data_IF_920168372295
#
_entry.id   IF_920168372295
#
_cell.length_a   1.000
_cell.length_b   1.000
_cell.length_c   1.000
_cell.angle_alpha   90.00
_cell.angle_beta   90.00
_cell.angle_gamma   90.00
#
_symmetry.space_group_name_H-M   'P 1'
#
loop_
_entity.id
_entity.type
_entity.pdbx_description
1 polymer ?
#
# COMPACT_ATOMS: atom_id res chain seq x y z
N UNK A 1 -9.76 10.34 6.14
CA UNK A 1 -8.85 9.08 6.22
C UNK A 1 -7.15 9.70 5.60
N UNK A 2 -6.79 8.28 5.62
CA UNK A 2 -5.16 8.47 5.68
C UNK A 2 -4.67 9.34 4.26
N UNK A 3 -5.55 8.84 2.80
CA UNK A 3 -5.66 9.40 1.88
C UNK A 3 -5.59 11.45 2.28
N UNK A 4 -6.32 11.92 2.51
CA UNK A 4 -6.85 13.19 2.83
C UNK A 4 -5.54 13.39 3.84
N UNK A 5 -5.41 13.12 4.85
CA UNK A 5 -3.96 13.62 5.91
C UNK A 5 -2.68 13.84 4.98
N UNK A 6 -2.38 12.55 3.93
CA UNK A 6 -1.22 12.49 3.27
C UNK A 6 -1.61 13.91 2.09
N UNK A 7 -2.39 13.84 1.50
CA UNK A 7 -2.75 15.52 0.98
C UNK A 7 -2.73 16.87 1.48
N UNK A 8 -3.15 16.87 2.89
CA UNK A 8 -2.41 18.03 3.41
C UNK A 8 -1.27 17.74 3.85
N UNK A 9 -0.56 16.91 4.50
CA UNK A 9 0.64 17.08 4.71
C UNK A 9 1.59 17.34 3.46
N UNK A 10 1.24 17.10 2.29
CA UNK A 10 2.30 17.28 1.14
C UNK A 10 1.89 18.66 0.43
N UNK A 11 0.61 19.24 0.78
CA UNK A 11 0.36 20.67 0.35
C UNK A 11 1.23 21.20 1.23
N UNK A 12 0.53 21.33 2.51
CA UNK A 12 1.56 21.98 3.73
C UNK A 12 3.22 22.18 3.32
N UNK A 13 3.68 20.81 3.54
CA UNK A 13 5.25 20.77 2.88
C UNK A 13 5.31 21.61 1.53
N UNK A 14 4.62 21.40 0.67
CA UNK A 14 4.81 22.80 -0.90
C UNK A 14 4.63 24.30 -0.35
N UNK A 15 3.77 24.35 0.07
CA UNK A 15 3.88 25.92 0.93
C UNK A 15 5.21 26.42 1.93
N UNK A 16 5.95 25.21 2.79
CA UNK A 16 7.25 25.59 3.11
C UNK A 16 8.28 25.60 2.33
N UNK A 17 7.44 25.32 0.90
CA UNK A 17 8.91 25.28 0.13
C UNK A 17 9.96 23.87 0.13
N UNK A 18 9.69 23.04 0.94
CA UNK A 18 10.06 21.44 0.68
C UNK A 18 10.16 20.99 -0.78
N UNK A 19 11.43 20.34 -1.00
CA UNK A 19 11.29 19.74 -2.53
C UNK A 19 11.12 18.02 -2.19
N UNK A 20 11.22 17.57 -1.19
CA UNK A 20 10.51 16.28 -0.98
C UNK A 20 9.69 15.79 0.42
N UNK A 21 8.95 15.19 0.46
CA UNK A 21 8.11 14.90 1.95
C UNK A 21 8.34 13.30 1.86
N UNK A 22 9.01 12.62 3.39
CA UNK A 22 9.12 11.56 3.71
C UNK A 22 7.56 10.99 4.53
N UNK A 23 7.20 10.35 3.75
CA UNK A 23 6.21 9.04 4.61
C UNK A 23 6.44 8.24 5.48
N UNK A 24 6.02 8.14 6.50
CA UNK A 24 6.03 7.20 7.77
C UNK A 24 4.72 6.06 8.37
N UNK A 25 4.65 5.02 8.50
CA UNK A 25 3.76 4.81 9.32
C UNK A 25 4.50 4.46 11.05
N UNK A 26 3.19 4.89 12.28
CA UNK A 26 3.69 4.62 13.05
C UNK A 26 4.82 3.34 13.69
N UNK A 27 4.41 1.98 12.80
CA UNK A 27 5.07 0.61 13.58
C UNK A 27 6.68 1.20 13.00
N UNK A 28 6.90 1.76 12.11
CA UNK A 28 7.77 1.68 11.12
C UNK A 28 9.10 2.47 11.64
N UNK A 29 10.53 1.60 11.54
CA UNK A 29 11.33 2.50 11.86
C UNK A 29 12.89 2.18 10.61
N UNK A 30 13.52 2.99 10.79
CA UNK A 30 14.85 3.05 9.43
C UNK A 30 15.79 2.34 10.50
N UNK A 31 16.34 1.35 10.07
CA UNK A 31 18.25 0.89 10.28
C UNK A 31 19.18 2.06 9.43
N UNK A 32 18.83 2.36 8.59
CA UNK A 32 20.01 3.23 7.71
C UNK A 32 19.34 4.69 7.13
N UNK A 33 19.23 5.37 7.59
CA UNK A 33 18.11 6.41 7.38
C UNK A 33 19.15 7.10 6.52
N UNK A 34 20.45 7.41 6.72
CA UNK A 34 21.08 8.30 6.39
C UNK A 34 21.91 7.67 4.77
N UNK A 35 22.14 6.31 4.74
CA UNK A 35 21.90 6.10 3.46
C UNK A 35 20.67 6.35 2.59
N UNK A 36 19.37 6.57 3.14
CA UNK A 36 18.49 6.90 2.42
C UNK A 36 19.16 8.10 1.93
N UNK A 37 19.68 9.12 2.48
CA UNK A 37 19.73 10.67 2.35
C UNK A 37 20.80 10.45 1.07
N UNK A 38 21.66 9.54 1.35
CA UNK A 38 23.28 9.16 0.23
C UNK A 38 22.25 8.88 -0.82
N UNK A 39 21.51 8.02 -1.10
CA UNK A 39 20.33 7.32 -2.20
C UNK A 39 20.18 8.77 -3.19
N UNK A 40 19.46 9.56 -2.59
CA UNK A 40 18.56 10.90 -2.57
C UNK A 40 19.95 11.85 -2.97
N UNK A 41 20.19 11.74 -2.86
CA UNK A 41 21.52 12.90 -3.34
C UNK A 41 22.44 12.65 -4.48
N UNK A 42 22.21 11.33 -4.60
CA UNK A 42 23.33 10.66 -5.54
C UNK A 42 21.91 10.89 -6.77
N UNK A 43 20.34 10.89 -7.06
CA UNK A 43 19.41 10.85 -7.88
C UNK A 43 19.18 12.10 -7.98
N UNK A 44 19.33 13.05 -7.14
CA UNK A 44 18.84 14.41 -7.58
C UNK A 44 18.90 14.78 -8.80
N UNK A 45 19.63 14.97 -10.31
CA UNK A 45 20.06 15.02 -11.46
C UNK A 45 18.93 13.87 -12.43
N UNK A 46 18.36 13.11 -12.18
CA UNK A 46 17.91 12.22 -12.55
C UNK A 46 16.32 12.68 -12.45
N UNK A 47 15.47 12.73 -14.14
CA UNK A 47 14.09 13.33 -14.54
C UNK A 47 13.48 12.39 -14.23
N UNK A 48 12.04 12.64 -13.75
CA UNK A 48 10.90 11.88 -13.91
C UNK A 48 10.94 11.21 -12.34
N UNK A 49 11.72 11.23 -11.31
CA UNK A 49 11.46 10.54 -10.34
C UNK A 49 9.95 11.31 -9.43
N UNK A 50 9.01 10.78 -9.58
CA UNK A 50 8.25 11.36 -8.49
C UNK A 50 8.06 10.72 -6.89
N UNK A 51 8.81 9.13 -6.43
CA UNK A 51 8.57 8.23 -5.68
C UNK A 51 9.74 7.58 -4.97
N UNK A 52 10.03 7.48 -3.95
CA UNK A 52 11.52 7.02 -3.77
C UNK A 52 10.85 6.43 -3.08
N UNK A 53 10.97 4.49 -2.29
CA UNK A 53 10.51 3.83 -1.60
C UNK A 53 11.77 3.02 -1.02
N UNK A 54 12.08 2.76 0.21
CA UNK A 54 12.70 1.67 0.80
C UNK A 54 12.30 0.85 1.22
N UNK A 55 13.18 -0.58 1.17
CA UNK A 55 13.31 -1.98 1.58
C UNK A 55 12.46 -2.20 3.09
N UNK A 56 11.13 -2.06 2.88
CA UNK A 56 10.11 -2.62 4.48
C UNK A 56 10.53 -3.91 4.73
N UNK A 57 10.73 -4.31 5.73
CA UNK A 57 11.17 -5.80 6.10
C UNK A 57 10.83 -5.93 7.69
N UNK A 58 10.53 -7.17 7.84
CA UNK A 58 11.19 -7.68 9.66
C UNK A 58 12.17 -8.24 9.33
N UNK A 59 12.92 -8.14 10.47
CA UNK A 59 14.33 -8.64 10.82
C UNK A 59 15.18 -8.22 9.93
N UNK A 60 14.79 -6.47 9.92
CA UNK A 60 16.06 -5.78 9.24
C UNK A 60 17.46 -5.65 9.04
N UNK A 61 17.53 -5.60 10.62
CA UNK A 61 19.05 -5.35 10.21
C UNK A 61 19.54 -6.68 10.32
N UNK A 62 19.36 -8.22 10.26
CA UNK A 62 19.81 -8.83 9.67
C UNK A 62 19.66 -8.98 8.26
N UNK A 63 19.33 -8.55 7.32
CA UNK A 63 19.11 -8.10 6.21
C UNK A 63 20.23 -7.12 5.74
N UNK A 64 20.65 -6.14 6.57
CA UNK A 64 21.37 -5.15 6.28
C UNK A 64 22.96 -5.70 5.75
N UNK A 65 22.97 -4.95 4.32
CA UNK A 65 24.21 -5.81 3.88
C UNK A 65 25.87 -4.91 4.24
N UNK A 66 26.81 -5.44 4.22
CA UNK A 66 28.20 -5.84 4.61
C UNK A 66 28.51 -4.09 3.68
N UNK A 67 28.28 -3.73 2.66
CA UNK A 67 28.39 -2.59 1.90
C UNK A 67 27.59 -1.95 1.31
N UNK A 68 27.00 -1.08 1.67
CA UNK A 68 25.47 -0.02 1.04
C UNK A 68 26.05 0.50 0.39
N UNK A 69 25.52 0.25 -0.89
CA UNK A 69 25.50 0.69 -2.89
C UNK A 69 24.46 1.16 -2.60
N UNK A 70 24.65 2.03 -4.33
CA UNK A 70 23.32 2.92 -4.52
C UNK A 70 22.64 1.65 -5.38
N UNK A 71 22.33 0.75 -4.51
CA UNK A 71 21.23 -0.71 -5.26
C UNK A 71 19.93 0.07 -5.15
N UNK A 72 19.25 0.34 -6.59
CA UNK A 72 17.94 0.51 -6.77
C UNK A 72 17.13 -0.18 -7.95
N UNK A 73 16.09 -0.80 -8.03
CA UNK A 73 15.40 -1.23 -9.23
C UNK A 73 13.63 -0.31 -9.17
N UNK A 74 13.53 0.24 -10.43
CA UNK A 74 12.40 0.33 -10.75
C UNK A 74 10.84 0.16 -10.56
N UNK A 75 9.88 0.07 -9.69
CA UNK A 75 8.96 -0.97 -9.12
C UNK A 75 7.80 -0.26 -9.79
N UNK A 76 6.37 -0.73 -9.94
CA UNK A 76 4.94 -0.33 -10.21
C UNK A 76 4.49 -0.01 -9.31
N UNK A 77 4.94 -0.70 -7.82
CA UNK A 77 3.73 -0.13 -6.43
C UNK A 77 4.73 -0.34 -5.51
N UNK A 78 4.52 0.15 -4.41
CA UNK A 78 5.08 0.47 -3.33
C UNK A 78 3.94 0.71 -2.18
N UNK A 79 4.32 0.44 -0.66
CA UNK A 79 3.53 1.15 0.39
C UNK A 79 3.83 2.54 0.31
N UNK A 80 3.21 3.67 1.03
CA UNK A 80 3.76 4.59 1.54
C UNK A 80 4.82 4.37 3.03
N UNK A 81 4.56 3.88 3.70
CA UNK A 81 5.70 3.49 4.83
C UNK A 81 6.96 4.17 4.04
N UNK A 82 7.89 4.64 4.83
CA UNK A 82 9.58 4.67 4.19
C UNK A 82 8.98 5.07 2.96
N UNK A 83 9.02 6.10 2.11
CA UNK A 83 8.51 6.73 0.99
C UNK A 83 9.00 8.18 0.78
N UNK A 84 9.90 8.83 0.14
CA UNK A 84 9.70 10.01 -0.57
C UNK A 84 9.27 10.27 -1.56
N UNK A 85 8.32 11.82 -0.95
CA UNK A 85 7.07 11.97 -2.45
C UNK A 85 7.97 13.11 -3.46
N UNK A 86 8.22 13.25 -4.15
CA UNK A 86 8.76 14.34 -4.93
C UNK A 86 7.71 15.44 -4.93
N UNK A 87 7.61 16.77 -4.29
CA UNK A 87 6.64 17.47 -4.28
C UNK A 87 6.33 18.41 -5.15
N UNK A 88 7.55 18.27 -6.34
CA UNK A 88 7.44 19.06 -8.29
C UNK A 88 6.47 18.64 -8.95
N UNK A 89 6.33 17.09 -8.70
CA UNK A 89 5.02 16.61 -9.44
C UNK A 89 3.79 16.57 -8.60
N UNK A 90 3.77 16.56 -7.16
CA UNK A 90 2.57 16.71 -6.62
C UNK A 90 1.56 17.74 -6.77
N UNK A 91 0.72 17.33 -7.41
CA UNK A 91 -0.65 18.64 -7.72
C UNK A 91 -1.95 18.08 -7.65
N UNK A 92 -3.27 18.66 -8.54
CA UNK A 92 -4.22 18.32 -8.51
C UNK A 92 -4.32 16.97 -8.95
N UNK A 93 -3.94 16.69 -10.06
CA UNK A 93 -3.88 15.53 -10.60
C UNK A 93 -3.01 14.16 -10.43
N UNK A 94 -2.34 14.32 -9.73
CA UNK A 94 -1.41 13.72 -9.11
C UNK A 94 -1.18 13.78 -7.41
N UNK A 95 -2.11 13.17 -6.78
CA UNK A 95 -2.30 13.31 -5.33
C UNK A 95 -2.89 12.16 -4.90
N UNK A 96 -2.94 11.59 -3.41
CA UNK A 96 -3.89 10.58 -2.83
C UNK A 96 -5.27 10.56 -2.94
N UNK A 97 -5.99 9.61 -3.36
CA UNK A 97 -7.93 9.28 -3.79
C UNK A 97 -8.02 9.82 -2.64
N UNK A 98 -8.64 10.47 -2.43
CA UNK A 98 -9.45 10.67 -0.67
C UNK A 98 -10.70 9.78 -0.83
N UNK A 99 -11.40 9.34 -1.82
CA UNK A 99 -12.19 8.18 -2.21
C UNK A 99 -11.99 6.76 -1.41
N UNK A 100 -11.11 6.40 -1.13
CA UNK A 100 -10.35 5.20 -0.62
C UNK A 100 -10.08 5.40 0.92
N UNK A 101 -10.04 6.80 1.71
CA UNK A 101 -10.66 6.64 2.88
C UNK A 101 -9.08 5.90 3.51
N UNK A 102 -9.02 4.43 3.34
CA UNK A 102 -7.74 3.78 3.76
C UNK A 102 -7.62 2.65 3.06
N UNK A 103 -6.68 2.19 3.00
CA UNK A 103 -6.41 0.55 2.14
C UNK A 103 -6.28 0.86 0.20
N UNK A 104 -5.96 0.27 -0.02
CA UNK A 104 -4.73 0.63 -1.54
C UNK A 104 -4.78 2.18 -2.36
N UNK A 105 -4.95 2.86 -0.93
CA UNK A 105 -4.05 4.57 -1.12
C UNK A 105 -3.09 4.78 -1.97
N UNK A 106 -1.84 3.76 -1.19
CA UNK A 106 -0.61 3.78 -1.98
C UNK A 106 -0.35 3.03 -3.48
N UNK A 107 -1.07 2.43 -3.70
CA UNK A 107 -1.57 1.47 -4.63
C UNK A 107 -2.12 2.33 -6.24
N UNK A 108 -3.03 3.06 -5.69
CA UNK A 108 -3.65 4.11 -6.02
C UNK A 108 -3.01 5.48 -6.63
N UNK A 109 -1.89 5.91 -5.64
CA UNK A 109 -0.99 6.89 -5.95
C UNK A 109 0.25 6.71 -7.10
N UNK A 110 0.57 5.10 -6.93
CA UNK A 110 1.62 4.51 -7.58
C UNK A 110 0.88 4.36 -8.72
N UNK A 111 0.11 3.89 -9.50
CA UNK A 111 -0.88 3.84 -10.97
C UNK A 111 -0.71 5.22 -11.63
N UNK A 112 -1.25 6.32 -10.48
CA UNK A 112 -1.17 7.49 -11.20
C UNK A 112 0.21 8.08 -11.59
N UNK A 113 1.07 8.06 -10.56
CA UNK A 113 2.34 7.93 -11.07
C UNK A 113 2.67 7.59 -12.49
N UNK A 114 2.94 6.31 -12.62
CA UNK A 114 2.97 5.53 -13.69
C UNK A 114 1.92 5.62 -14.59
N UNK A 115 0.74 5.59 -14.66
CA UNK A 115 0.14 6.96 -15.85
C UNK A 115 0.80 8.23 -16.47
N UNK A 116 1.27 8.72 -15.78
CA UNK A 116 2.27 9.95 -15.97
C UNK A 116 3.54 9.67 -16.37
N UNK A 117 3.93 8.41 -16.61
CA UNK A 117 5.17 8.26 -17.27
C UNK A 117 6.14 8.45 -16.25
N UNK A 118 6.10 8.36 -14.79
CA UNK A 118 7.10 8.46 -13.93
C UNK A 118 7.38 7.80 -13.53
N UNK A 119 8.89 7.43 -12.68
CA UNK A 119 9.25 6.82 -11.50
C UNK A 119 9.20 6.33 -10.69
N UNK A 120 9.01 5.15 -10.53
CA UNK A 120 8.86 5.08 -8.31
C UNK A 120 9.90 4.20 -8.53
N UNK A 121 11.44 4.60 -7.48
CA UNK A 121 12.57 3.99 -7.33
C UNK A 121 12.16 3.05 -5.81
N UNK A 122 12.64 2.03 -6.29
CA UNK A 122 12.71 0.94 -4.33
C UNK A 122 14.45 0.69 -4.75
N UNK A 123 14.82 1.44 -3.13
CA UNK A 123 16.35 1.36 -3.02
C UNK A 123 16.20 0.18 -1.96
N UNK A 124 17.13 -0.97 -2.53
CA UNK A 124 17.48 -2.21 -2.02
C UNK A 124 17.76 -2.32 -0.33
N UNK A 125 19.10 -1.64 -0.67
CA UNK A 125 19.81 -1.05 0.84
C UNK A 125 19.41 -0.32 1.58
N UNK A 126 18.40 0.37 1.34
CA UNK A 126 17.63 1.54 2.31
C UNK A 126 16.96 -0.08 3.47
N UNK A 127 16.81 -0.04 4.50
CA UNK A 127 16.07 -0.73 5.32
C UNK A 127 15.31 0.27 6.14
N UNK A 128 14.12 -0.57 6.36
CA UNK A 128 13.28 -0.30 7.37
C UNK A 128 12.47 -1.61 8.00
N UNK A 129 12.42 -1.09 9.36
CA UNK A 129 11.87 -2.24 9.87
C UNK A 129 10.80 -2.27 10.53
N UNK A 130 9.63 -2.99 9.90
CA UNK A 130 8.28 -2.73 9.91
C UNK A 130 7.46 -3.85 10.14
N UNK A 131 6.71 -3.83 11.23
CA UNK A 131 5.59 -4.80 11.94
C UNK A 131 4.12 -5.00 10.63
N UNK A 132 4.47 -5.65 10.14
CA UNK A 132 3.47 -6.50 9.06
C UNK A 132 2.12 -6.77 9.89
N UNK A 133 1.80 -6.09 10.91
CA UNK A 133 0.40 -6.11 11.61
C UNK A 133 0.67 -7.49 12.86
N UNK A 134 -0.40 -7.65 13.14
CA UNK A 134 -0.37 -8.95 14.25
C UNK A 134 -0.24 -10.21 13.29
N UNK A 135 0.71 -11.28 13.43
CA UNK A 135 0.81 -12.74 13.09
C UNK A 135 0.12 -13.69 13.92
N UNK A 136 -0.52 -14.15 13.59
CA UNK A 136 -1.10 -15.65 14.13
C UNK A 136 -0.73 -16.49 13.29
N UNK A 137 -0.19 -17.76 14.42
CA UNK A 137 0.17 -18.88 14.13
C UNK A 137 -2.04 -19.70 14.03
N UNK A 138 -2.29 -19.90 12.69
CA UNK A 138 -3.40 -20.12 12.35
C UNK A 138 -2.47 -21.84 11.87
N UNK A 139 -4.17 -22.83 12.01
CA UNK A 139 -3.82 -24.20 11.83
C UNK A 139 -5.24 -24.40 10.47
N UNK A 140 -4.44 -25.00 9.65
CA UNK A 140 -5.34 -25.35 8.74
C UNK A 140 -6.32 -26.65 8.93
N UNK A 141 -7.80 -26.18 8.44
CA UNK A 141 -8.79 -26.87 9.59
C UNK A 141 -8.66 -28.36 8.87
N UNK A 142 -8.24 -28.63 7.50
CA UNK A 142 -8.33 -29.78 6.55
C UNK A 142 -6.96 -30.30 6.83
N UNK A 143 -5.58 -29.94 6.88
CA UNK A 143 -4.33 -30.67 6.91
C UNK A 143 -3.95 -30.35 8.35
N UNK A 144 -4.73 -29.60 9.28
CA UNK A 144 -4.03 -29.40 10.70
C UNK A 144 -2.51 -28.60 10.87
N UNK A 145 -2.17 -28.59 9.73
CA UNK A 145 -0.96 -28.29 9.91
C UNK A 145 -0.89 -26.46 10.54
N UNK A 146 0.07 -26.24 11.13
CA UNK A 146 -0.05 -24.41 11.63
C UNK A 146 0.90 -23.78 10.65
N UNK A 147 0.32 -22.72 10.02
CA UNK A 147 1.24 -21.77 9.52
C UNK A 147 1.09 -20.07 9.88
N UNK A 148 2.03 -19.07 10.03
CA UNK A 148 1.94 -18.03 10.17
C UNK A 148 0.90 -16.98 9.26
N UNK A 149 -0.02 -16.44 9.82
CA UNK A 149 -0.64 -15.92 8.71
C UNK A 149 -0.92 -14.09 8.91
N UNK A 150 -0.54 -13.43 8.22
CA UNK A 150 -1.50 -12.05 8.82
C UNK A 150 -2.79 -11.87 8.54
N UNK A 151 -3.58 -11.51 9.43
CA UNK A 151 -4.89 -11.42 9.38
C UNK A 151 -5.44 -9.92 9.45
N UNK A 152 -6.39 -9.62 8.75
CA UNK A 152 -6.99 -8.14 8.33
C UNK A 152 -8.48 -8.75 9.86
N UNK A 153 -8.70 -7.20 10.04
CA UNK A 153 -9.97 -7.19 10.95
C UNK A 153 -11.00 -6.89 9.70
N UNK A 154 -12.75 -7.31 10.01
CA UNK A 154 -13.52 -7.49 9.16
C UNK A 154 -13.63 -6.20 8.21
N UNK A 155 -13.63 -4.91 9.23
CA UNK A 155 -13.01 -3.14 8.67
C UNK A 155 -12.09 -3.41 7.18
N UNK A 156 -11.16 -3.79 7.65
CA UNK A 156 -10.64 -3.74 6.57
C UNK A 156 -10.31 -4.67 5.18
N UNK A 157 -11.08 -5.91 5.27
CA UNK A 157 -11.37 -6.67 4.88
C UNK A 157 -12.45 -5.74 3.33
N UNK A 158 -13.51 -4.96 4.42
CA UNK A 158 -14.06 -4.48 3.07
C UNK A 158 -13.54 -3.16 2.86
N UNK A 159 -13.06 -2.72 3.11
CA UNK A 159 -11.94 -1.19 2.83
C UNK A 159 -11.72 -2.26 1.37
N UNK A 160 -10.58 -2.85 1.74
CA UNK A 160 -9.40 -3.51 0.96
C UNK A 160 -10.33 -4.19 -0.47
N UNK A 161 -11.61 -4.99 -0.64
CA UNK A 161 -12.34 -5.47 -1.34
C UNK A 161 -13.25 -4.30 -2.44
N UNK A 162 -13.54 -3.23 -1.82
CA UNK A 162 -14.13 -1.80 -2.30
C UNK A 162 -12.76 -1.08 -2.72
N UNK A 163 -12.29 -1.05 -2.70
CA UNK A 163 -11.39 -0.07 -3.06
C UNK A 163 -10.26 -0.92 -4.47
N UNK A 164 -10.54 -2.10 -4.05
CA UNK A 164 -9.33 -3.28 -5.08
C UNK A 164 -10.53 -2.98 -6.23
N UNK A 165 -11.76 -3.72 -6.77
CA UNK A 165 -12.59 -3.17 -7.55
C UNK A 165 -12.40 -2.12 -7.85
N UNK A 166 -12.17 -0.74 -6.96
CA UNK A 166 -11.98 0.27 -7.89
C UNK A 166 -11.21 0.23 -8.83
N UNK A 167 -9.66 0.17 -8.40
CA UNK A 167 -8.26 0.29 -8.51
C UNK A 167 -9.00 -0.69 -10.19
N UNK A 168 -9.11 -1.72 -9.95
CA UNK A 168 -9.42 -2.56 -11.16
C UNK A 168 -10.31 -2.08 -12.20
N UNK A 169 -10.99 -1.09 -11.73
CA UNK A 169 -12.02 -0.87 -12.86
C UNK A 169 -11.06 0.38 -13.34
N UNK A 170 -10.55 1.31 -12.88
CA UNK A 170 -10.34 2.53 -13.44
C UNK A 170 -8.70 1.91 -13.84
N UNK A 171 -8.01 1.08 -13.37
CA UNK A 171 -6.68 1.15 -13.89
C UNK A 171 -5.55 -0.65 -15.08
N UNK A 172 -7.49 -1.34 -14.62
CA UNK A 172 -7.45 -2.69 -15.04
C UNK A 172 -6.48 -3.05 -16.52
N UNK A 173 -7.12 -1.94 -17.59
CA UNK A 173 -6.84 -2.06 -18.65
C UNK A 173 -5.52 -1.54 -19.10
N UNK A 174 -5.13 -0.70 -18.11
CA UNK A 174 -3.89 0.20 -18.86
C UNK A 174 -3.09 -0.89 -17.51
N UNK A 175 -2.80 -0.73 -16.64
CA UNK A 175 -2.23 -1.84 -16.13
C UNK A 175 -2.19 -3.25 -15.71
N UNK A 176 -2.81 -4.42 -16.96
CA UNK A 176 -3.85 -5.60 -15.81
C UNK A 176 -2.89 -6.42 -15.46
N UNK A 177 -1.49 -6.56 -14.89
CA UNK A 177 -0.64 -7.37 -14.91
C UNK A 177 -0.84 -6.88 -12.98
N UNK A 178 -0.69 -5.67 -12.82
CA UNK A 178 -1.09 -5.26 -11.46
C UNK A 178 -2.79 -5.56 -11.01
N UNK A 179 -3.47 -4.68 -11.62
CA UNK A 179 -4.87 -4.43 -11.31
C UNK A 179 -6.21 -4.97 -12.89
N UNK A 180 -5.77 -6.15 -12.95
CA UNK A 180 -6.39 -6.79 -13.83
C UNK A 180 -7.70 -7.27 -13.53
N UNK A 181 -8.80 -7.01 -14.14
CA UNK A 181 -10.50 -6.76 -13.35
C UNK A 181 -10.53 -8.00 -13.17
N UNK A 182 -10.51 -9.43 -13.60
CA UNK A 182 -10.63 -10.79 -13.49
C UNK A 182 -9.78 -11.37 -12.17
N UNK A 183 -8.73 -10.80 -12.33
CA UNK A 183 -7.56 -11.33 -11.63
C UNK A 183 -7.54 -10.74 -10.36
N UNK A 184 -8.21 -9.61 -10.22
CA UNK A 184 -8.84 -9.04 -8.64
C UNK A 184 -9.88 -9.89 -8.08
N UNK A 185 -11.04 -9.80 -9.18
CA UNK A 185 -12.09 -11.01 -8.65
C UNK A 185 -11.84 -12.06 -8.28
N UNK A 186 -10.82 -13.05 -9.06
CA UNK A 186 -10.36 -14.20 -8.85
C UNK A 186 -9.65 -14.29 -7.32
N UNK A 187 -8.87 -13.35 -6.89
CA UNK A 187 -8.31 -12.81 -5.54
C UNK A 187 -9.03 -12.87 -4.45
N UNK A 188 -10.10 -11.67 -5.01
CA UNK A 188 -11.22 -11.32 -3.51
C UNK A 188 -11.70 -12.23 -3.12
N UNK A 189 -12.38 -13.08 -3.84
CA UNK A 189 -13.60 -14.09 -3.84
C UNK A 189 -13.26 -15.39 -4.17
N UNK A 190 -11.92 -15.95 -4.71
CA UNK A 190 -11.67 -17.29 -4.50
C UNK A 190 -10.83 -17.40 -3.55
N UNK A 191 -9.79 -16.83 -3.60
CA UNK A 191 -8.34 -17.20 -2.94
C UNK A 191 -8.71 -16.52 -1.37
N UNK A 192 -9.54 -15.35 -1.86
CA UNK A 192 -9.34 -14.68 -0.08
C UNK A 192 -10.53 -15.14 0.88
N UNK A 193 -11.72 -15.81 0.04
CA UNK A 193 -12.48 -16.42 0.55
C UNK A 193 -12.11 -17.89 1.12
N UNK A 194 -11.50 -19.01 0.16
CA UNK A 194 -10.92 -19.87 0.65
C UNK A 194 -10.15 -19.69 1.68
N UNK A 195 -9.16 -18.80 1.67
CA UNK A 195 -8.23 -18.01 2.42
C UNK A 195 -8.78 -18.16 4.72
N UNK A 196 -9.64 -16.92 4.51
CA UNK A 196 -10.83 -17.04 5.24
C UNK A 196 -11.48 -18.19 6.11
N UNK A 197 -12.14 -18.90 5.22
CA UNK A 197 -12.50 -20.32 5.40
C UNK A 197 -11.55 -20.99 6.06
N UNK A 198 -10.40 -21.43 5.34
CA UNK A 198 -9.23 -22.45 6.18
C UNK A 198 -8.80 -21.99 7.03
N UNK A 199 -8.75 -20.59 7.35
CA UNK A 199 -7.29 -20.30 8.32
C UNK A 199 -8.10 -19.02 9.08
N UNK A 200 -8.82 -18.57 9.19
CA UNK A 200 -9.56 -16.92 9.89
C UNK A 200 -10.16 -17.33 10.53
N UNK A 201 -10.43 -16.18 11.90
CA UNK A 201 -11.68 -15.79 12.75
C UNK A 201 -12.72 -15.14 12.28
N UNK A 202 -13.66 -15.11 12.99
CA UNK A 202 -14.61 -14.10 12.10
C UNK A 202 -15.50 -14.44 10.77
N UNK A 203 -15.32 -15.39 10.37
CA UNK A 203 -15.71 -15.39 8.97
C UNK A 203 -16.86 -15.27 8.19
N UNK A 204 -18.13 -14.86 8.95
CA UNK A 204 -19.06 -14.81 8.59
C UNK A 204 -19.19 -13.24 8.52
N UNK A 205 -18.79 -12.23 9.36
CA UNK A 205 -18.50 -10.85 9.37
C UNK A 205 -17.57 -10.47 8.42
N UNK A 206 -16.31 -11.15 8.16
CA UNK A 206 -15.55 -11.20 6.91
C UNK A 206 -16.32 -11.15 5.84
N UNK A 207 -17.00 -12.79 5.65
CA UNK A 207 -17.60 -12.49 4.41
C UNK A 207 -18.65 -11.77 3.83
N UNK A 208 -19.45 -10.98 5.08
CA UNK A 208 -20.22 -10.19 4.66
C UNK A 208 -19.66 -8.69 4.05
N UNK A 209 -18.40 -8.28 5.35
CA UNK A 209 -17.75 -6.99 4.51
C UNK A 209 -17.38 -7.05 3.24
N UNK A 210 -17.05 -8.19 3.19
CA UNK A 210 -16.46 -8.59 1.47
C UNK A 210 -17.99 -8.18 0.26
N UNK A 211 -19.03 -8.40 0.52
CA UNK A 211 -20.42 -8.43 -0.06
C UNK A 211 -20.36 -7.18 0.03
N UNK A 212 -20.80 -6.95 1.13
CA UNK A 212 -20.45 -4.82 1.29
C UNK A 212 -20.20 -4.27 0.69
N UNK A 213 -18.39 -4.58 0.51
CA UNK A 213 -17.47 -3.91 0.18
C UNK A 213 -18.26 -3.94 -1.43
N UNK A 214 -18.32 -5.24 -2.26
CA UNK A 214 -18.53 -4.93 -3.81
C UNK A 214 -20.16 -4.34 -3.95
N UNK A 215 -21.32 -4.72 -2.80
CA UNK A 215 -22.02 -3.35 -3.01
C UNK A 215 -21.79 -2.11 -3.67
N UNK A 216 -21.18 -1.43 -1.82
CA UNK A 216 -20.50 -0.43 -2.30
C UNK A 216 -19.92 0.18 -3.29
N UNK A 217 -18.91 -0.62 -3.70
CA UNK A 217 -18.52 -0.61 -4.87
C UNK A 217 -19.64 -0.26 -6.35
N UNK A 218 -20.02 -1.41 -6.50
CA UNK A 218 -21.32 -1.51 -7.42
C UNK A 218 -22.47 0.17 -7.28
N UNK A 219 -22.46 0.46 -5.94
CA UNK A 219 -23.54 1.62 -6.82
C UNK A 219 -22.66 2.75 -5.99
N UNK A 220 -21.42 2.50 -6.38
CA UNK A 220 -20.16 4.01 -6.24
C UNK A 220 -20.33 4.55 -4.81
N UNK A 221 -20.50 3.90 -4.16
CA UNK A 221 -20.35 4.78 -2.38
C UNK A 221 -18.75 4.24 -1.73
N UNK A 222 -18.22 5.77 -2.06
CA UNK A 222 -16.98 5.37 -1.23
C UNK A 222 -16.59 6.50 0.15
N UNK A 223 -15.61 6.76 0.51
CA UNK A 223 -14.78 7.71 1.92
C UNK A 223 -15.39 6.52 3.24
N UNK A 224 -15.36 7.25 3.75
CA UNK A 224 -15.65 6.72 5.66
C UNK A 224 -16.85 5.80 5.28
N UNK A 225 -16.99 5.04 5.90
CA UNK A 225 -17.94 3.97 5.78
C UNK A 225 -17.82 3.06 7.67
N UNK A 226 -18.62 2.73 8.74
CA UNK A 226 -18.29 2.36 10.27
C UNK A 226 -19.05 1.59 9.86
N UNK A 227 -18.27 -0.12 10.33
CA UNK A 227 -19.35 -1.33 10.36
C UNK A 227 -20.09 -1.81 11.65
N UNK A 228 -19.40 -0.79 12.43
CA UNK A 228 -19.78 -1.27 14.08
C UNK A 228 -20.90 -1.04 14.13
N UNK A 229 -21.95 -0.52 13.56
CA UNK A 229 -23.60 0.00 13.51
C UNK A 229 -24.26 -1.19 12.80
N UNK A 230 -23.59 -2.34 12.18
CA UNK A 230 -24.63 -3.07 11.52
C UNK A 230 -23.84 -4.79 11.57
N UNK A 231 -23.05 -4.92 13.09
CA UNK A 231 -22.91 -6.62 12.64
C UNK A 231 -23.32 -7.16 13.84
#
# INVERSE_FOLDING_TARGET
>A
GIATALNIACNKAKELNFDWILTMDQDSSFINFEHYIVCLNSIKSYKNIALLSANTTRDALRKLPKNLTLNYEEKSTVITSASMINLKYFNEFLNFEDKLFIDMVDYEFCAKIKEKKLKILYFKDVLVEHELGEIYLRKNLITRKQKEKIEHNHQRVYYITRNSLYLAKKYGNIFPSEFGFFKTLNILFIHEIIKILLYEDNKIIKIKSKILGLYHFLINKYGRYDLNDRF
#
